data_IF_626000820915
#
_entry.id   IF_626000820915
#
_cell.length_a   1.000
_cell.length_b   1.000
_cell.length_c   1.000
_cell.angle_alpha   90.00
_cell.angle_beta   90.00
_cell.angle_gamma   90.00
#
_symmetry.space_group_name_H-M   'P 1'
#
loop_
_entity.id
_entity.type
_entity.pdbx_description
1 polymer ?
#
# COMPACT_ATOMS: atom_id res chain seq x y z
N UNK A 1 5.82 6.89 14.00
CA UNK A 1 5.10 7.48 13.07
C UNK A 1 3.76 8.65 13.89
N UNK A 2 4.48 9.42 14.56
CA UNK A 2 3.38 10.30 15.50
C UNK A 2 2.25 11.18 14.33
N UNK A 3 2.77 11.57 13.48
CA UNK A 3 2.37 12.64 12.76
C UNK A 3 0.89 11.92 11.94
N UNK A 4 1.69 10.37 11.40
CA UNK A 4 0.09 9.46 11.02
C UNK A 4 -0.96 8.95 12.09
N UNK A 5 -0.85 9.30 13.48
CA UNK A 5 -1.73 8.72 14.23
C UNK A 5 -2.25 9.94 14.66
N UNK A 6 -2.15 11.03 14.68
CA UNK A 6 -3.32 11.94 14.65
C UNK A 6 -4.18 12.20 14.04
N UNK A 7 -4.00 11.93 12.58
CA UNK A 7 -4.67 11.75 11.19
C UNK A 7 -5.86 10.17 11.19
N UNK A 8 -5.70 9.45 12.41
CA UNK A 8 -6.09 8.25 12.45
C UNK A 8 -7.63 8.25 12.34
N UNK A 9 -8.02 8.99 12.47
CA UNK A 9 -9.48 9.40 12.89
C UNK A 9 -10.05 9.81 11.51
N UNK A 10 -8.89 10.18 10.34
CA UNK A 10 -9.15 10.80 8.88
C UNK A 10 -9.04 9.26 7.79
N UNK A 11 -8.98 8.55 8.38
CA UNK A 11 -8.51 6.90 7.85
C UNK A 11 -9.00 5.79 8.41
N UNK A 12 -9.83 5.48 8.65
CA UNK A 12 -10.51 4.16 9.88
C UNK A 12 -9.82 3.26 9.20
N UNK A 13 -9.65 3.05 7.52
CA UNK A 13 -8.96 1.33 7.48
C UNK A 13 -7.16 1.94 7.56
N UNK A 14 -6.77 2.76 8.58
CA UNK A 14 -5.37 2.57 9.67
C UNK A 14 -4.47 3.39 8.41
N UNK A 15 -3.18 3.19 8.91
CA UNK A 15 -1.79 3.66 8.07
C UNK A 15 -1.18 2.75 7.82
N UNK A 16 -0.74 2.81 6.13
CA UNK A 16 0.32 1.46 5.59
C UNK A 16 1.75 2.04 5.04
N UNK A 17 2.59 1.71 5.53
CA UNK A 17 3.71 2.26 5.15
C UNK A 17 4.59 1.73 4.30
N UNK A 18 5.12 1.62 2.51
CA UNK A 18 5.93 1.19 1.65
C UNK A 18 7.27 1.74 1.71
N UNK A 19 7.81 1.01 2.11
CA UNK A 19 9.76 0.57 1.76
C UNK A 19 9.96 0.48 0.47
N UNK A 20 9.89 1.78 -0.85
CA UNK A 20 10.50 1.04 -1.67
C UNK A 20 12.01 0.53 -2.07
N UNK A 21 12.70 0.78 -0.90
CA UNK A 21 14.04 0.72 -1.14
C UNK A 21 14.10 -1.52 -1.49
N UNK A 22 13.13 -2.12 -1.13
CA UNK A 22 12.89 -3.09 -1.40
C UNK A 22 12.18 -3.45 -2.75
N UNK A 23 11.84 -2.84 -3.41
CA UNK A 23 11.33 -3.14 -4.91
C UNK A 23 12.53 -2.67 -6.13
N UNK A 24 12.98 -3.96 -6.87
CA UNK A 24 14.25 -3.66 -7.71
C UNK A 24 13.28 -3.59 -8.57
N UNK A 25 12.15 -3.59 -9.23
CA UNK A 25 11.46 -3.34 -10.49
C UNK A 25 10.34 -2.61 -10.42
N UNK A 26 9.72 -2.21 -11.23
CA UNK A 26 8.49 -1.07 -11.50
C UNK A 26 7.01 -2.06 -11.04
N UNK A 27 7.61 -3.25 -11.81
CA UNK A 27 6.43 -4.38 -11.68
C UNK A 27 5.82 -4.96 -10.16
N UNK A 28 7.07 -4.60 -8.95
CA UNK A 28 6.93 -5.03 -8.03
C UNK A 28 6.72 -3.92 -6.68
N UNK A 29 6.49 -2.65 -7.63
CA UNK A 29 5.41 -1.85 -6.37
C UNK A 29 3.94 -2.06 -6.30
N UNK A 30 2.85 -2.71 -6.47
CA UNK A 30 1.94 -3.10 -6.68
C UNK A 30 1.87 -4.34 -5.67
N UNK A 31 2.26 -4.92 -6.23
CA UNK A 31 2.67 -6.35 -4.79
C UNK A 31 3.04 -6.10 -3.49
N UNK A 32 4.54 -5.22 -3.72
CA UNK A 32 5.05 -4.11 -2.65
C UNK A 32 3.54 -3.73 -1.21
N UNK A 33 2.87 -2.95 -2.33
CA UNK A 33 1.84 -2.34 -2.06
C UNK A 33 0.50 -2.54 -1.13
N UNK A 34 0.42 -4.37 -2.15
CA UNK A 34 -0.39 -4.79 -1.03
C UNK A 34 0.01 -5.91 -0.17
N UNK A 35 1.15 -6.04 0.03
CA UNK A 35 1.55 -6.83 1.45
C UNK A 35 1.79 -5.95 2.51
N UNK A 36 1.64 -4.33 2.53
CA UNK A 36 1.92 -3.65 3.31
C UNK A 36 0.56 -3.50 3.95
N UNK A 37 -0.46 -2.85 3.23
CA UNK A 37 -1.52 -2.70 3.60
C UNK A 37 -2.23 -4.16 4.31
N UNK A 38 -1.69 -5.41 4.04
CA UNK A 38 -2.28 -6.63 4.72
C UNK A 38 -3.00 -7.58 3.47
N UNK A 39 -2.92 -7.23 2.35
CA UNK A 39 -3.84 -7.60 0.63
C UNK A 39 -2.75 -9.46 1.02
N UNK A 40 -3.88 -10.44 0.41
CA UNK A 40 -3.02 -11.92 0.05
C UNK A 40 -2.95 -11.03 -1.21
N UNK A 41 -2.02 -12.23 -1.74
CA UNK A 41 -1.75 -12.61 -3.14
C UNK A 41 -2.58 -13.00 -3.70
N UNK A 42 -3.05 -11.88 -4.86
CA UNK A 42 -4.66 -12.42 -5.50
C UNK A 42 -3.95 -13.54 -6.58
N UNK A 43 -5.03 -14.70 -6.89
CA UNK A 43 -5.36 -15.60 -7.56
C UNK A 43 -6.14 -15.03 -8.62
N UNK A 44 -5.70 -15.26 -9.94
CA UNK A 44 -6.35 -15.08 -11.04
C UNK A 44 -7.20 -13.15 -11.66
N UNK A 45 -6.14 -12.76 -11.01
CA UNK A 45 -6.09 -11.17 -11.51
C UNK A 45 -4.72 -10.52 -10.74
N UNK A 46 -4.60 -9.26 -11.36
CA UNK A 46 -3.40 -8.21 -10.85
C UNK A 46 -3.55 -7.92 -9.59
N UNK A 47 -2.42 -7.84 -9.05
CA UNK A 47 -1.75 -6.80 -8.05
C UNK A 47 -2.47 -5.66 -7.97
N UNK A 48 -2.76 -4.79 -9.43
CA UNK A 48 -3.17 -3.51 -9.52
C UNK A 48 -4.54 -3.86 -9.06
N UNK A 49 -5.25 -4.65 -9.92
CA UNK A 49 -6.79 -4.85 -9.77
C UNK A 49 -7.06 -5.18 -8.54
N UNK A 50 -6.51 -6.35 -7.80
CA UNK A 50 -6.77 -6.07 -6.56
C UNK A 50 -6.90 -5.25 -5.54
N UNK A 51 -5.53 -4.51 -5.73
CA UNK A 51 -5.47 -3.33 -4.44
C UNK A 51 -6.42 -2.07 -4.77
N UNK A 52 -6.64 -2.02 -6.26
CA UNK A 52 -8.03 -1.35 -6.60
C UNK A 52 -9.23 -1.57 -6.35
N UNK A 53 -9.61 -2.36 -6.14
CA UNK A 53 -10.95 -3.53 -5.14
C UNK A 53 -10.80 -3.58 -4.11
N UNK A 54 -9.89 -3.30 -3.16
CA UNK A 54 -9.44 -2.95 -1.97
C UNK A 54 -10.01 -1.95 -1.51
N UNK A 55 -9.10 -0.58 -2.18
CA UNK A 55 -8.97 0.61 -1.85
C UNK A 55 -10.48 1.18 -2.15
N UNK A 56 -11.12 0.41 -2.93
CA UNK A 56 -12.58 1.31 -3.04
C UNK A 56 -13.58 0.78 -2.24
N UNK A 57 -13.33 -0.27 -0.95
CA UNK A 57 -14.04 -0.06 0.04
C UNK A 57 -13.57 0.19 1.70
N UNK A 58 -11.90 0.48 1.44
CA UNK A 58 -11.26 0.77 2.73
C UNK A 58 -11.19 2.60 2.35
N UNK A 59 -10.61 3.13 3.46
CA UNK A 59 -10.11 4.80 3.54
C UNK A 59 -8.93 4.68 4.44
N UNK A 60 -7.66 4.48 3.91
CA UNK A 60 -6.52 4.20 4.30
C UNK A 60 -5.38 5.18 3.91
N UNK A 61 -4.65 5.80 5.09
CA UNK A 61 -3.54 6.48 4.63
C UNK A 61 -2.05 5.85 4.19
N UNK A 62 -1.58 5.83 2.64
CA UNK A 62 -0.75 4.88 2.17
C UNK A 62 0.34 6.32 2.24
N UNK A 63 1.88 5.59 2.65
CA UNK A 63 2.92 6.35 2.81
C UNK A 63 4.09 5.90 1.96
N UNK A 64 4.51 5.98 1.07
CA UNK A 64 5.13 5.39 -0.19
C UNK A 64 6.31 6.39 0.01
N UNK A 65 7.37 5.78 0.10
CA UNK A 65 8.70 6.02 0.45
C UNK A 65 9.54 5.47 -0.31
N UNK A 66 11.46 6.18 -0.78
CA UNK A 66 12.22 5.80 -1.35
C UNK A 66 11.83 5.58 -2.60
N UNK A 67 11.05 6.47 -3.73
CA UNK A 67 10.81 6.29 -5.09
C UNK A 67 12.26 6.59 -6.00
N UNK A 68 13.35 6.91 -5.05
CA UNK A 68 14.83 6.49 -6.22
C UNK A 68 15.18 5.45 -7.23
N UNK A 69 14.46 4.64 -6.69
CA UNK A 69 15.51 2.72 -6.76
C UNK A 69 14.43 2.02 -8.18
N UNK A 70 13.12 3.23 -8.27
CA UNK A 70 11.97 2.51 -9.70
C UNK A 70 11.98 3.44 -10.40
#
# INVERSE_FOLDING_TARGET
MPLARQEAARFPGGVAFVDLTTVGDVTDVYPAICRAVGLREPTGISSEDHLHAALRQIRLLLLLDNFEQV
#
